data_IF_964272019419
#
_entry.id   IF_964272019419
#
_cell.length_a   1.000
_cell.length_b   1.000
_cell.length_c   1.000
_cell.angle_alpha   90.00
_cell.angle_beta   90.00
_cell.angle_gamma   90.00
#
_symmetry.space_group_name_H-M   'P 1'
#
loop_
_entity.id
_entity.type
_entity.pdbx_description
1 polymer ?
#
# COMPACT_ATOMS: atom_id res chain seq x y z
N UNK A 1 -15.04 31.02 3.47
CA UNK A 1 -13.30 30.89 4.19
C UNK A 1 -12.72 29.87 3.35
N UNK A 2 -11.65 29.93 2.62
CA UNK A 2 -11.14 29.00 1.94
C UNK A 2 -10.28 28.77 3.09
N UNK A 3 -9.66 27.13 2.95
CA UNK A 3 -8.67 26.47 3.53
C UNK A 3 -8.46 25.20 2.32
N UNK A 4 -7.50 26.38 1.25
CA UNK A 4 -7.12 25.43 0.64
C UNK A 4 -5.49 24.62 0.73
N UNK A 5 -5.92 23.82 1.47
CA UNK A 5 -5.13 23.36 2.12
C UNK A 5 -4.61 21.90 1.62
N UNK A 6 -5.21 21.73 0.05
CA UNK A 6 -4.61 20.31 -0.53
C UNK A 6 -3.07 20.26 -0.64
N UNK A 7 -2.57 19.63 0.32
CA UNK A 7 -0.46 19.28 -0.33
C UNK A 7 -0.76 19.22 -1.92
N UNK A 8 0.61 19.73 -2.42
CA UNK A 8 1.23 19.94 -3.75
C UNK A 8 0.94 18.00 -4.43
N UNK A 9 1.40 17.28 -3.57
CA UNK A 9 1.42 15.75 -3.67
C UNK A 9 0.97 14.93 -2.40
N UNK A 10 -0.32 13.90 -2.92
CA UNK A 10 -0.41 12.68 -1.86
C UNK A 10 -0.01 11.56 -2.63
N UNK A 11 1.30 10.76 -1.38
CA UNK A 11 1.92 9.24 -2.08
C UNK A 11 1.09 8.43 -0.78
N UNK A 12 0.44 8.01 -1.15
CA UNK A 12 -0.60 6.20 -1.06
C UNK A 12 0.31 5.25 -1.02
N UNK A 13 1.51 5.21 0.07
CA UNK A 13 2.17 4.38 -0.05
C UNK A 13 1.22 2.66 0.38
N UNK A 14 0.84 1.62 -0.33
CA UNK A 14 0.17 1.34 -0.38
C UNK A 14 0.49 -0.30 -0.09
N UNK A 15 0.15 -0.65 1.10
CA UNK A 15 0.58 -1.98 1.12
C UNK A 15 -0.25 -3.09 0.67
N UNK A 16 -0.21 -3.77 0.05
CA UNK A 16 -1.16 -5.26 -0.14
C UNK A 16 -1.60 -5.56 0.70
N UNK A 17 -3.09 -5.74 0.66
CA UNK A 17 -4.03 -6.42 1.34
C UNK A 17 -4.44 -5.80 2.60
N UNK A 18 -4.22 -4.16 2.14
CA UNK A 18 -5.04 -3.18 3.56
C UNK A 18 -6.13 -2.63 3.01
N UNK A 19 -6.92 -2.99 2.09
CA UNK A 19 -8.17 -2.12 1.64
C UNK A 19 -7.98 -1.57 0.65
N UNK A 20 -6.57 -1.65 0.01
CA UNK A 20 -6.41 -0.62 -1.08
C UNK A 20 -7.43 -0.28 -2.22
N UNK A 21 -7.84 -1.40 -2.53
CA UNK A 21 -8.60 -1.24 -3.79
C UNK A 21 -9.70 -0.84 -3.57
N UNK A 22 -10.37 -0.98 -2.26
CA UNK A 22 -11.70 0.17 -2.01
C UNK A 22 -10.87 1.86 -1.93
N UNK A 23 -10.30 2.07 -1.19
CA UNK A 23 -9.64 3.42 -1.44
C UNK A 23 -9.51 4.18 -3.02
N UNK A 24 -8.52 2.94 -3.63
CA UNK A 24 -8.26 3.60 -5.00
C UNK A 24 -9.70 4.27 -5.30
N UNK A 25 -10.80 3.47 -5.02
CA UNK A 25 -11.64 4.35 -6.06
C UNK A 25 -12.35 5.77 -5.57
N UNK A 26 -12.41 5.61 -3.88
CA UNK A 26 -12.46 6.73 -3.17
C UNK A 26 -11.71 7.87 -4.00
N UNK A 27 -10.07 7.64 -3.88
CA UNK A 27 -8.89 8.51 -4.38
C UNK A 27 -9.36 8.88 -5.76
N UNK A 28 -9.84 8.40 -6.99
CA UNK A 28 -10.45 8.60 -7.68
C UNK A 28 -11.60 9.72 -7.72
N UNK A 29 -12.23 9.74 -6.95
CA UNK A 29 -13.15 10.78 -6.91
C UNK A 29 -12.38 12.61 -6.26
N UNK A 30 -11.64 12.02 -6.08
CA UNK A 30 -10.88 13.31 -5.48
C UNK A 30 -9.66 14.04 -5.94
N UNK A 31 -9.25 13.09 -7.06
CA UNK A 31 -8.07 13.10 -8.11
C UNK A 31 -8.12 13.39 -9.60
N UNK A 32 -7.84 14.12 -10.57
CA UNK A 32 -7.74 13.99 -12.01
C UNK A 32 -6.97 12.92 -12.59
N UNK A 33 -8.03 12.02 -13.74
CA UNK A 33 -7.15 10.84 -13.46
C UNK A 33 -5.68 10.88 -14.45
N UNK A 34 -5.29 12.17 -15.08
CA UNK A 34 -4.40 12.94 -15.70
C UNK A 34 -2.96 12.99 -14.84
N UNK A 35 -3.88 13.47 -13.71
CA UNK A 35 -2.93 13.46 -12.05
C UNK A 35 -2.36 12.16 -11.13
N UNK A 36 -2.76 11.18 -11.61
CA UNK A 36 -2.53 10.31 -10.85
C UNK A 36 -1.88 9.50 -11.64
N UNK A 37 -0.45 9.21 -11.09
CA UNK A 37 0.30 8.04 -11.10
C UNK A 37 -0.03 6.80 -9.96
N UNK A 38 -0.19 5.27 -10.50
CA UNK A 38 -0.27 4.16 -10.41
C UNK A 38 1.48 2.99 -10.72
N UNK A 39 1.55 3.22 -9.30
CA UNK A 39 2.52 2.05 -9.37
C UNK A 39 1.97 0.34 -9.22
N UNK A 40 1.71 -0.18 -10.36
CA UNK A 40 1.20 -1.92 -9.96
C UNK A 40 2.52 -2.57 -9.56
N UNK A 41 2.27 -3.79 -9.42
CA UNK A 41 3.48 -5.07 -8.95
C UNK A 41 4.15 -5.19 -10.59
N UNK A 42 3.24 -5.09 -11.82
CA UNK A 42 3.62 -4.72 -13.31
C UNK A 42 4.24 -3.84 -13.59
N UNK A 43 4.13 -2.42 -12.92
CA UNK A 43 4.66 -1.16 -13.71
C UNK A 43 5.93 -1.11 -12.79
N UNK A 44 7.37 -1.58 -13.36
CA UNK A 44 8.30 -1.49 -12.71
C UNK A 44 8.79 -0.19 -12.05
N UNK A 45 9.39 -0.04 -10.95
CA UNK A 45 10.06 1.20 -10.53
C UNK A 45 10.34 2.02 -11.58
N UNK A 46 11.34 1.27 -12.48
CA UNK A 46 11.80 1.69 -13.85
C UNK A 46 11.52 2.87 -13.95
N UNK A 47 10.09 2.82 -14.80
CA UNK A 47 9.13 3.21 -16.07
C UNK A 47 8.91 4.40 -14.98
N UNK A 48 9.18 5.00 -13.53
CA UNK A 48 8.66 5.46 -12.86
C UNK A 48 10.03 6.85 -12.82
N UNK A 49 11.30 5.90 -12.35
CA UNK A 49 12.54 6.36 -12.38
C UNK A 49 12.96 6.96 -13.92
N UNK A 50 12.10 6.52 -15.19
CA UNK A 50 12.47 7.20 -16.09
C UNK A 50 11.28 8.10 -16.60
N UNK A 51 10.78 8.65 -15.78
CA UNK A 51 9.82 9.94 -15.98
C UNK A 51 10.60 10.93 -15.77
N UNK A 52 10.65 12.64 -16.58
CA UNK A 52 11.14 13.93 -16.78
C UNK A 52 10.31 14.23 -14.92
N UNK A 53 11.14 15.19 -15.25
CA UNK A 53 11.04 15.99 -14.26
C UNK A 53 9.57 16.83 -13.86
N UNK A 54 9.04 17.10 -15.28
CA UNK A 54 8.02 18.04 -15.65
C UNK A 54 7.27 16.92 -15.12
N UNK A 55 7.12 15.62 -15.74
CA UNK A 55 6.48 14.22 -15.60
C UNK A 55 6.12 13.99 -14.09
N UNK A 56 6.99 14.09 -13.42
CA UNK A 56 6.77 13.58 -12.04
C UNK A 56 6.29 15.12 -11.13
N UNK A 57 6.61 16.19 -11.76
CA UNK A 57 5.82 17.34 -11.39
C UNK A 57 4.39 17.43 -11.68
N UNK A 58 3.93 17.20 -12.58
CA UNK A 58 2.42 16.96 -12.78
C UNK A 58 1.98 15.63 -12.26
N UNK A 59 2.21 14.92 -11.58
CA UNK A 59 1.64 14.11 -10.38
C UNK A 59 1.08 14.42 -9.11
N UNK A 60 0.14 14.43 -8.48
CA UNK A 60 -1.10 15.07 -8.08
C UNK A 60 -1.35 14.38 -6.71
N UNK A 61 -1.35 13.05 -6.78
CA UNK A 61 -1.26 11.40 -6.24
C UNK A 61 -0.69 9.93 -6.89
N UNK A 62 0.39 9.69 -6.29
CA UNK A 62 1.06 8.51 -6.66
C UNK A 62 0.59 7.58 -5.31
N UNK A 63 0.36 6.57 -5.99
CA UNK A 63 -0.12 5.48 -5.17
C UNK A 63 -0.16 3.79 -5.76
N UNK A 64 0.47 2.73 -4.83
CA UNK A 64 0.97 1.66 -5.40
C UNK A 64 1.51 1.08 -4.52
N UNK A 65 2.30 -0.32 -5.03
CA UNK A 65 3.07 -1.08 -4.14
C UNK A 65 4.39 -0.59 -4.49
N UNK A 66 5.18 0.23 -3.71
CA UNK A 66 6.53 0.49 -3.69
C UNK A 66 7.18 0.33 -2.45
N UNK A 67 8.29 1.04 -1.54
CA UNK A 67 8.43 1.51 -0.39
C UNK A 67 8.86 2.79 -0.32
N UNK A 68 9.00 3.03 0.94
CA UNK A 68 8.87 4.75 1.54
C UNK A 68 10.34 5.35 0.74
N UNK A 69 11.55 4.33 0.52
CA UNK A 69 12.33 5.25 -0.32
C UNK A 69 12.30 5.78 -1.53
N UNK A 70 10.61 5.75 -1.86
CA UNK A 70 10.81 6.19 -3.38
C UNK A 70 10.47 7.45 -3.66
N UNK A 71 10.61 8.33 -1.92
CA UNK A 71 10.40 9.89 -1.70
C UNK A 71 11.62 10.48 -2.32
N UNK A 72 12.98 9.80 -2.71
CA UNK A 72 14.07 9.97 -2.82
C UNK A 72 14.27 10.79 -4.55
N UNK A 73 12.95 10.31 -5.39
CA UNK A 73 13.04 10.17 -7.02
C UNK A 73 11.77 10.77 -7.06
N UNK A 74 10.71 11.64 -6.19
CA UNK A 74 10.28 12.85 -6.39
C UNK A 74 9.95 14.25 -6.00
N UNK A 75 10.06 15.06 -6.66
CA UNK A 75 10.30 16.21 -7.10
C UNK A 75 9.49 17.61 -5.65
N UNK A 76 10.19 17.87 -4.91
CA UNK A 76 9.71 18.78 -4.43
C UNK A 76 8.73 18.39 -2.91
N UNK A 77 8.41 19.11 -1.99
CA UNK A 77 6.95 18.09 -1.06
C UNK A 77 6.05 17.52 -1.07
N UNK A 78 5.88 16.35 0.02
CA UNK A 78 4.58 14.87 -0.66
C UNK A 78 4.47 14.96 0.55
N UNK A 79 3.11 14.64 0.88
CA UNK A 79 2.23 14.00 1.78
C UNK A 79 2.02 12.40 1.87
N UNK A 80 2.97 12.04 2.88
CA UNK A 80 2.32 10.19 2.74
C UNK A 80 0.89 9.95 3.47
N UNK A 81 0.57 9.19 3.46
CA UNK A 81 -0.19 7.89 4.08
C UNK A 81 -0.29 6.50 3.81
N UNK A 82 -0.43 5.93 4.54
CA UNK A 82 -0.97 4.29 4.33
C UNK A 82 -1.75 3.75 5.18
N UNK A 83 -2.05 2.47 4.91
CA UNK A 83 -2.90 1.59 6.00
C UNK A 83 -2.28 0.33 6.04
N UNK A 84 -2.14 0.11 7.60
CA UNK A 84 -1.64 -1.20 7.66
C UNK A 84 -3.08 -1.93 8.00
N UNK A 85 -2.58 -3.65 8.19
CA UNK A 85 -3.50 -4.66 8.88
C UNK A 85 -2.78 -4.99 9.81
N UNK A 86 -3.59 -5.80 10.56
CA UNK A 86 -3.07 -6.95 11.67
C UNK A 86 -2.46 -7.98 10.62
N UNK A 87 -0.88 -8.53 11.19
CA UNK A 87 -0.10 -8.72 10.11
C UNK A 87 -0.44 -10.35 9.46
N UNK A 88 -1.31 -11.58 10.64
CA UNK A 88 -1.55 -12.58 10.25
C UNK A 88 -2.64 -12.66 9.28
N UNK A 89 -3.98 -11.46 9.42
CA UNK A 89 -4.67 -11.63 8.65
C UNK A 89 -4.60 -11.22 7.81
N UNK A 90 -3.52 -10.20 7.64
CA UNK A 90 -2.63 -9.76 5.74
C UNK A 90 -2.31 -11.16 4.77
N UNK A 91 -1.93 -11.71 5.92
CA UNK A 91 -0.99 -12.78 5.14
C UNK A 91 -2.52 -14.09 4.98
N UNK A 92 -3.35 -14.56 5.72
CA UNK A 92 -4.10 -15.34 5.02
C UNK A 92 -5.21 -14.45 3.97
N UNK A 93 -5.55 -13.23 4.00
CA UNK A 93 -6.10 -12.29 2.97
C UNK A 93 -5.00 -12.49 1.74
N UNK A 94 -3.85 -12.34 1.73
CA UNK A 94 -2.43 -12.95 0.70
C UNK A 94 -2.84 -14.03 0.22
N UNK A 95 -2.86 -14.71 0.66
CA UNK A 95 -3.13 -16.60 0.15
C UNK A 95 -4.50 -16.54 -0.29
N UNK A 96 -5.25 -15.88 0.00
CA UNK A 96 -6.67 -16.00 -0.72
C UNK A 96 -6.81 -15.69 -2.06
N UNK A 97 -5.88 -14.99 -1.76
CA UNK A 97 -6.24 -13.94 -2.86
C UNK A 97 -5.23 -14.08 -4.40
N UNK A 98 -4.09 -14.65 -3.75
CA UNK A 98 -2.99 -15.18 -4.62
C UNK A 98 -4.05 -16.48 -5.29
N UNK A 99 -4.28 -17.35 -4.39
CA UNK A 99 -5.35 -18.57 -4.97
C UNK A 99 -6.38 -17.86 -6.17
N UNK A 100 -7.34 -16.79 -5.88
CA UNK A 100 -8.08 -16.35 -6.94
C UNK A 100 -7.79 -15.47 -7.88
N UNK A 101 -6.39 -15.00 -7.77
CA UNK A 101 -6.16 -14.14 -8.95
C UNK A 101 -5.35 -15.09 -10.48
N UNK A 102 -5.52 -15.36 -11.20
CA UNK A 102 -5.10 -16.09 -12.41
C UNK A 102 -4.08 -15.22 -12.76
N UNK A 103 -4.13 -13.74 -12.90
CA UNK A 103 -2.58 -13.11 -13.34
C UNK A 103 -1.70 -12.82 -12.22
N UNK A 104 -1.99 -13.03 -11.24
CA UNK A 104 -0.64 -13.06 -10.51
C UNK A 104 0.44 -13.72 -10.28
N UNK A 105 1.84 -13.43 -10.26
CA UNK A 105 2.52 -14.36 -10.51
C UNK A 105 3.39 -15.29 -9.38
N UNK A 106 2.50 -16.07 -8.26
CA UNK A 106 2.40 -17.18 -7.77
C UNK A 106 1.23 -17.76 -7.74
N UNK A 107 0.09 -17.33 -8.33
CA UNK A 107 -0.94 -18.08 -8.97
C UNK A 107 -0.27 -19.34 -8.98
N UNK A 108 -0.37 -20.19 -10.31
CA UNK A 108 0.28 -21.41 -10.55
C UNK A 108 1.60 -22.17 -9.49
N UNK A 109 2.06 -21.47 -8.78
CA UNK A 109 2.93 -22.17 -7.44
C UNK A 109 2.01 -22.51 -6.81
N UNK A 110 0.82 -21.64 -6.14
CA UNK A 110 -0.05 -22.36 -4.91
C UNK A 110 -1.32 -22.91 -5.52
N UNK A 111 -1.46 -22.44 -6.83
CA UNK A 111 -2.71 -23.02 -6.99
C UNK A 111 -2.74 -24.96 -7.87
N UNK A 112 -1.32 -25.22 -8.61
CA UNK A 112 -1.42 -26.39 -8.91
C UNK A 112 -0.92 -27.28 -8.41
N UNK A 113 -0.35 -27.09 -7.18
CA UNK A 113 -0.30 -28.37 -5.96
C UNK A 113 -1.10 -28.88 -4.65
N UNK A 114 -2.46 -27.44 -4.99
CA UNK A 114 -3.36 -27.22 -4.07
C UNK A 114 -2.47 -26.75 -2.88
N UNK A 115 -2.06 -25.70 -2.43
CA UNK A 115 -0.97 -25.38 -2.19
C UNK A 115 -1.73 -25.33 -0.74
N UNK A 116 -1.14 -25.81 0.91
CA UNK A 116 -1.76 -25.37 2.11
C UNK A 116 -1.79 -23.72 2.69
N UNK A 117 -2.44 -23.31 3.56
CA UNK A 117 -1.84 -21.71 3.87
C UNK A 117 -0.70 -22.30 4.49
N UNK A 118 -0.71 -23.18 5.35
CA UNK A 118 1.21 -23.44 5.99
C UNK A 118 1.75 -23.47 5.44
N UNK A 119 1.62 -24.42 4.06
CA UNK A 119 3.09 -24.55 3.21
C UNK A 119 2.87 -23.23 2.58
N UNK A 120 1.99 -22.48 2.29
CA UNK A 120 2.59 -20.99 1.36
C UNK A 120 3.14 -20.17 2.42
N UNK A 121 2.95 -20.39 3.97
CA UNK A 121 3.40 -18.99 4.77
C UNK A 121 5.16 -19.40 4.60
N UNK A 122 5.64 -21.02 4.64
CA UNK A 122 6.73 -21.36 4.93
C UNK A 122 7.56 -21.63 3.88
N UNK A 123 6.74 -21.51 2.97
CA UNK A 123 7.59 -21.39 1.07
C UNK A 123 8.18 -20.72 0.59
N UNK A 124 8.59 -19.53 1.46
CA UNK A 124 9.26 -18.32 0.60
C UNK A 124 8.98 -17.74 -0.66
N UNK A 125 8.26 -18.05 -1.47
CA UNK A 125 7.72 -18.28 -2.78
C UNK A 125 7.77 -16.42 -3.05
N UNK A 126 7.38 -15.71 -1.53
CA UNK A 126 7.14 -13.95 -1.64
C UNK A 126 8.03 -13.35 -0.79
N UNK A 127 8.49 -12.80 -0.93
CA UNK A 127 9.53 -11.36 0.47
C UNK A 127 8.11 -10.93 1.27
N UNK A 128 7.11 -10.51 0.17
CA UNK A 128 5.89 -9.92 1.17
C UNK A 128 5.62 -11.26 2.13
N UNK A 129 5.57 -12.23 2.42
CA UNK A 129 5.36 -12.96 3.85
C UNK A 129 6.15 -12.90 4.86
N UNK A 130 7.72 -12.36 4.64
CA UNK A 130 8.29 -12.04 5.43
C UNK A 130 8.14 -10.77 5.95
N UNK A 131 7.84 -10.48 7.47
CA UNK A 131 7.41 -8.21 7.39
C UNK A 131 7.09 -7.75 6.81
N UNK A 132 5.98 -7.94 5.42
CA UNK A 132 5.74 -7.39 4.18
C UNK A 132 5.33 -6.17 4.63
N UNK A 133 4.97 -5.38 5.47
CA UNK A 133 4.37 -3.90 6.04
C UNK A 133 5.69 -3.78 6.31
N UNK A 134 6.81 -3.96 7.18
CA UNK A 134 7.98 -3.77 7.50
C UNK A 134 9.01 -3.18 6.69
N UNK A 135 9.23 -3.86 5.37
CA UNK A 135 9.57 -4.10 4.46
C UNK A 135 9.12 -2.10 3.54
N UNK A 136 8.37 -2.43 3.35
CA UNK A 136 7.83 -0.98 2.31
C UNK A 136 7.96 0.00 3.41
N UNK A 137 7.76 0.02 4.51
CA UNK A 137 7.96 1.31 5.07
C UNK A 137 9.37 1.79 5.56
N UNK A 138 10.52 0.38 5.40
CA UNK A 138 11.68 0.85 5.27
C UNK A 138 12.08 2.06 4.40
N UNK A 139 13.43 2.42 4.01
CA UNK A 139 13.89 3.52 3.34
C UNK A 139 14.35 2.79 2.13
N UNK A 140 13.46 1.80 1.20
CA UNK A 140 13.80 1.41 0.26
C UNK A 140 12.68 1.62 -0.75
N UNK A 141 13.46 1.75 -2.12
CA UNK A 141 12.32 2.25 -3.07
C UNK A 141 11.10 0.95 -3.51
N UNK A 142 11.47 -0.29 -3.25
CA UNK A 142 10.47 -1.06 -3.60
C UNK A 142 10.38 -2.31 -2.23
N UNK A 143 11.09 -1.93 -1.10
CA UNK A 143 10.88 -2.75 -0.54
C UNK A 143 11.52 -4.50 -1.09
N UNK A 144 11.65 -4.90 -2.27
CA UNK A 144 12.19 -6.38 -2.68
C UNK A 144 13.70 -6.45 -2.62
N UNK A 145 14.61 -5.10 -2.47
CA UNK A 145 15.40 -5.20 -1.98
C UNK A 145 15.54 -6.03 -0.59
N UNK A 146 15.44 -5.84 -0.05
CA UNK A 146 15.85 -6.93 1.24
C UNK A 146 15.53 -7.93 0.95
N UNK A 147 16.39 -9.50 1.10
CA UNK A 147 15.83 -10.53 1.21
C UNK A 147 14.99 -11.10 2.01
N UNK A 148 14.34 -12.42 1.83
CA UNK A 148 13.53 -13.19 2.60
C UNK A 148 14.32 -13.09 3.83
N UNK A 149 14.07 -13.41 5.13
CA UNK A 149 15.02 -13.32 6.43
C UNK A 149 15.81 -12.42 7.25
N UNK A 150 15.86 -11.35 5.92
CA UNK A 150 16.66 -10.75 6.48
C UNK A 150 16.04 -9.21 7.10
N UNK A 151 14.82 -9.20 7.57
CA UNK A 151 14.34 -7.99 7.98
C UNK A 151 14.91 -7.93 9.66
N UNK A 152 15.97 -7.08 10.03
CA UNK A 152 15.99 -6.91 11.33
C UNK A 152 15.54 -5.90 12.29
N UNK A 153 16.14 -6.13 13.47
CA UNK A 153 15.41 -5.04 14.25
C UNK A 153 15.55 -3.81 13.62
N UNK A 154 17.10 -3.28 13.27
CA UNK A 154 16.98 -1.89 12.41
C UNK A 154 16.39 -1.25 11.88
N UNK A 155 15.56 -2.33 10.50
CA UNK A 155 14.65 -1.90 9.44
C UNK A 155 13.23 -2.17 10.36
N UNK A 156 12.53 -2.59 11.52
CA UNK A 156 11.42 -2.43 12.09
C UNK A 156 11.80 -0.91 12.57
N UNK A 157 12.83 -0.58 13.65
CA UNK A 157 12.64 0.72 13.85
C UNK A 157 12.48 1.97 13.06
N UNK A 158 13.29 1.91 11.93
CA UNK A 158 13.40 2.77 10.83
C UNK A 158 11.63 2.66 10.40
N UNK A 159 10.97 1.96 9.80
CA UNK A 159 9.55 1.68 9.51
C UNK A 159 8.70 2.59 10.86
N UNK A 160 8.94 2.03 12.21
CA UNK A 160 8.34 2.98 13.20
C UNK A 160 8.66 4.16 13.20
N UNK A 161 9.53 4.29 12.94
CA UNK A 161 9.93 5.99 12.85
C UNK A 161 9.31 6.78 11.61
N UNK A 162 9.50 6.18 10.71
CA UNK A 162 8.74 6.47 9.48
C UNK A 162 7.12 6.94 9.66
N UNK A 163 6.57 5.87 10.61
CA UNK A 163 4.82 5.75 10.65
C UNK A 163 4.85 7.09 11.64
N UNK A 164 5.78 7.23 12.54
CA UNK A 164 5.38 8.33 13.26
C UNK A 164 5.55 9.64 12.54
N UNK A 165 6.71 9.65 12.14
CA UNK A 165 7.09 11.13 11.94
C UNK A 165 7.25 11.77 10.37
N UNK A 166 6.46 11.06 10.02
CA UNK A 166 7.05 11.29 8.33
C UNK A 166 5.57 11.08 7.76
N UNK A 167 4.72 10.16 8.32
CA UNK A 167 3.34 9.72 7.85
C UNK A 167 2.22 10.81 8.38
N UNK A 168 1.69 11.41 6.84
CA UNK A 168 0.31 12.46 7.59
C UNK A 168 -0.86 11.43 8.15
N UNK A 169 -0.75 10.73 8.04
CA UNK A 169 -1.97 9.39 8.04
C UNK A 169 -1.58 8.38 8.01
N UNK A 170 -1.68 7.60 9.45
CA UNK A 170 -1.62 5.53 9.66
C UNK A 170 -3.36 5.47 9.85
N UNK A 171 -3.53 4.81 8.67
CA UNK A 171 -4.85 3.97 9.14
C UNK A 171 -4.64 2.27 9.52
N UNK A 172 -5.84 2.23 9.82
CA UNK A 172 -5.93 0.30 10.31
C UNK A 172 -6.97 0.09 9.37
N UNK A 173 -6.72 -0.83 8.80
CA UNK A 173 -7.99 -1.69 7.87
C UNK A 173 -9.19 -2.41 8.88
N UNK A 174 -9.03 -2.63 10.15
CA UNK A 174 -10.14 -3.56 11.13
C UNK A 174 -10.70 -1.87 11.51
N UNK A 175 -10.13 -0.60 10.89
CA UNK A 175 -11.10 0.75 11.58
C UNK A 175 -11.33 1.57 10.77
N UNK A 176 -11.42 1.17 9.36
CA UNK A 176 -11.33 1.55 8.25
C UNK A 176 -12.38 2.89 7.96
N UNK A 177 -13.35 2.65 8.79
CA UNK A 177 -14.50 3.82 8.91
C UNK A 177 -13.50 5.09 9.62
N UNK A 178 -12.89 4.76 10.75
CA UNK A 178 -12.44 5.92 11.01
C UNK A 178 -11.10 6.40 10.70
N UNK A 179 -10.53 5.63 9.78
CA UNK A 179 -9.20 5.80 8.89
C UNK A 179 -9.79 6.61 7.71
N UNK A 180 -11.16 6.48 7.31
CA UNK A 180 -11.70 7.01 6.42
C UNK A 180 -11.79 8.78 6.86
N UNK A 181 -12.71 8.44 8.09
CA UNK A 181 -12.57 10.24 8.74
C UNK A 181 -11.13 10.60 9.16
N UNK A 182 -10.20 9.96 8.85
CA UNK A 182 -8.86 10.51 9.50
C UNK A 182 -8.46 11.30 8.11
N UNK A 183 -8.24 10.34 7.15
CA UNK A 183 -7.86 11.04 5.71
C UNK A 183 -8.57 12.40 5.68
N UNK A 184 -9.87 12.17 5.52
CA UNK A 184 -10.99 13.10 5.52
C UNK A 184 -10.36 14.50 5.92
N UNK A 185 -9.98 14.34 7.22
CA UNK A 185 -10.15 15.60 7.83
C UNK A 185 -8.48 16.44 7.34
N UNK A 186 -7.53 15.09 7.34
CA UNK A 186 -6.03 15.01 6.71
C UNK A 186 -5.90 16.24 5.60
N UNK A 187 -6.69 15.98 4.49
CA UNK A 187 -6.76 16.03 3.13
C UNK A 187 -7.42 17.16 2.60
N UNK A 188 -8.60 17.54 3.43
CA UNK A 188 -9.90 17.73 3.17
C UNK A 188 -11.10 17.24 1.94
N UNK A 189 -10.22 16.14 2.00
CA UNK A 189 -11.30 15.18 0.72
C UNK A 189 -13.13 15.64 0.71
N UNK A 190 -13.83 15.51 0.05
CA UNK A 190 -14.97 15.85 0.59
C UNK A 190 -15.73 14.18 -0.46
N UNK A 191 -17.14 13.84 0.22
CA UNK A 191 -17.78 12.47 -0.06
C UNK A 191 -17.31 11.61 0.10
N UNK A 192 -17.14 10.57 1.07
CA UNK A 192 -16.09 9.19 1.41
C UNK A 192 -17.44 8.40 1.11
N UNK A 193 -18.36 7.86 -0.40
CA UNK A 193 -19.66 7.13 0.26
C UNK A 193 -18.55 5.75 -0.12
N UNK A 194 -18.50 4.50 0.06
CA UNK A 194 -18.33 3.70 -0.16
C UNK A 194 -18.29 2.43 0.16
N UNK A 195 -18.65 1.83 -0.88
CA UNK A 195 -19.26 -0.01 -0.37
C UNK A 195 -18.35 -0.23 -0.11
N UNK A 196 -18.10 -1.61 1.21
CA UNK A 196 -17.50 -2.55 1.24
C UNK A 196 -17.36 -3.39 0.45
N UNK A 197 -16.32 -3.65 0.14
CA UNK A 197 -15.98 -5.21 -0.75
C UNK A 197 -14.60 -5.68 -0.56
N UNK A 198 -14.80 -7.19 -0.70
CA UNK A 198 -14.04 -8.21 -0.09
C UNK A 198 -14.28 -8.74 1.32
N UNK A 199 -15.44 -8.71 2.21
CA UNK A 199 -15.89 -9.15 3.31
C UNK A 199 -15.21 -10.63 3.18
N UNK A 200 -14.31 -11.03 3.55
CA UNK A 200 -14.18 -12.42 3.98
C UNK A 200 -15.86 -12.88 4.67
N UNK A 201 -16.76 -13.70 3.78
CA UNK A 201 -17.75 -14.32 4.49
C UNK A 201 -17.30 -15.48 5.43
N UNK A 202 -17.86 -15.19 6.75
CA UNK A 202 -17.43 -16.35 7.91
C UNK A 202 -16.27 -16.03 9.13
N UNK A 203 -16.63 -14.76 9.91
CA UNK A 203 -16.20 -14.47 11.10
C UNK A 203 -17.53 -13.75 11.39
N UNK A 204 -17.96 -14.70 12.33
CA UNK A 204 -18.86 -13.72 13.09
C UNK A 204 -18.11 -13.00 14.73
N UNK A 205 -18.14 -11.98 14.37
CA UNK A 205 -17.56 -11.06 15.82
C UNK A 205 -18.03 -12.30 17.25
N UNK A 206 -17.36 -12.53 17.91
CA UNK A 206 -17.75 -12.97 19.34
C UNK A 206 -16.56 -11.29 20.13
#
# INVERSE_FOLDING_TARGET
MNRDFSPDRVVFLHIPKTAGSTLYRILETHYRWESIYTMWQDGTLDEFKALSTEQKMAIRLLRGHFGFGIRTLLPGPSEYFTILRDPTERVISYYHFVRRSPRHYCYERVTKDNMSLETFVTSRIDTLLDNGQTRLLANRESGHEIPFGSCTTALLDEAKHNLREQMKVVGLTERFDETLFLLQQAFGWRKLYYSRQNVSAGRSSQ
#
